data_IF_030487057701
#
_entry.id   IF_030487057701
#
_cell.length_a   1.000
_cell.length_b   1.000
_cell.length_c   1.000
_cell.angle_alpha   90.00
_cell.angle_beta   90.00
_cell.angle_gamma   90.00
#
_symmetry.space_group_name_H-M   'P 1'
#
loop_
_entity.id
_entity.type
_entity.pdbx_description
1 polymer ?
#
# COMPACT_ATOMS: atom_id res chain seq x y z
N UNK A 1 35.72 3.35 22.39
CA UNK A 1 34.24 2.42 22.14
C UNK A 1 33.27 3.30 22.32
N UNK A 2 33.82 4.82 21.11
CA UNK A 2 32.21 4.69 20.36
C UNK A 2 31.77 4.47 18.67
N UNK A 3 32.61 4.34 18.52
CA UNK A 3 32.50 2.90 16.60
C UNK A 3 31.37 2.43 16.52
N UNK A 4 30.79 1.35 17.65
CA UNK A 4 29.89 0.63 17.12
C UNK A 4 28.62 0.74 17.24
N UNK A 5 28.81 2.03 18.43
CA UNK A 5 27.71 2.76 19.03
C UNK A 5 26.74 3.99 17.48
N UNK A 6 27.68 4.44 17.24
CA UNK A 6 27.63 4.83 15.97
C UNK A 6 27.15 4.31 14.73
N UNK A 7 28.28 3.59 14.19
CA UNK A 7 27.73 2.26 13.14
C UNK A 7 26.38 1.90 13.70
N UNK A 8 25.61 1.81 14.43
CA UNK A 8 24.80 1.08 14.58
C UNK A 8 23.48 2.19 14.50
N UNK A 9 23.78 3.55 15.07
CA UNK A 9 22.73 5.01 14.73
C UNK A 9 22.82 5.19 13.33
N UNK A 10 24.18 5.53 12.53
CA UNK A 10 23.77 5.40 11.49
C UNK A 10 22.95 3.96 10.44
N UNK A 11 23.09 2.80 10.58
CA UNK A 11 22.51 1.94 9.75
C UNK A 11 21.42 2.12 10.76
N UNK A 12 20.96 2.04 11.46
CA UNK A 12 19.22 2.39 11.93
C UNK A 12 18.90 3.85 11.14
N UNK A 13 19.37 4.87 10.81
CA UNK A 13 18.54 5.80 10.26
C UNK A 13 19.00 5.76 8.69
N UNK A 14 19.98 5.19 8.20
CA UNK A 14 19.76 4.67 6.69
C UNK A 14 18.80 3.92 6.53
N UNK A 15 18.27 3.00 7.54
CA UNK A 15 16.89 1.75 6.76
C UNK A 15 15.47 2.50 7.17
N UNK A 16 15.63 3.92 8.07
CA UNK A 16 14.69 4.50 8.65
C UNK A 16 14.29 5.58 7.01
N UNK A 17 15.78 6.16 6.45
CA UNK A 17 15.23 6.61 5.30
C UNK A 17 15.54 5.62 4.15
N UNK A 18 15.70 4.73 4.04
CA UNK A 18 15.51 3.94 2.94
C UNK A 18 13.77 3.69 3.16
N UNK A 19 13.14 3.24 4.28
CA UNK A 19 11.92 2.59 4.18
C UNK A 19 10.57 4.46 3.70
N UNK A 20 11.16 5.75 4.39
CA UNK A 20 10.93 6.46 3.44
C UNK A 20 10.87 6.80 2.02
N UNK A 21 12.02 6.46 1.57
CA UNK A 21 12.03 6.51 0.09
C UNK A 21 11.28 5.64 -0.71
N UNK A 22 11.29 4.47 -0.17
CA UNK A 22 10.67 3.53 -0.73
C UNK A 22 8.95 4.09 -0.76
N UNK A 23 8.46 4.09 0.27
CA UNK A 23 7.27 4.73 0.27
C UNK A 23 6.88 5.65 -0.26
N UNK A 24 7.44 7.21 -0.53
CA UNK A 24 7.29 8.36 -2.04
C UNK A 24 7.45 7.33 -3.24
N UNK A 25 8.15 6.63 -3.46
CA UNK A 25 8.44 6.01 -4.60
C UNK A 25 7.04 4.87 -5.25
N UNK A 26 6.52 4.59 -4.18
CA UNK A 26 5.48 3.28 -4.12
C UNK A 26 4.79 4.61 -3.98
N UNK A 27 4.17 5.25 -3.54
CA UNK A 27 3.07 6.22 -3.40
C UNK A 27 3.10 6.99 -4.75
N UNK A 28 3.89 7.05 -6.02
CA UNK A 28 3.97 7.67 -7.03
C UNK A 28 2.40 6.94 -7.59
N UNK A 29 1.39 7.93 -8.50
CA UNK A 29 0.23 7.44 -8.49
C UNK A 29 0.23 6.59 -10.13
N UNK A 30 1.33 6.78 -10.67
CA UNK A 30 1.85 5.55 -11.89
C UNK A 30 2.23 4.47 -11.36
N UNK A 31 3.07 4.47 -10.28
CA UNK A 31 3.08 3.06 -9.25
C UNK A 31 2.20 2.50 -8.89
N UNK A 32 1.18 3.25 -7.92
CA UNK A 32 0.04 2.54 -7.67
C UNK A 32 -0.88 2.05 -8.71
N UNK A 33 -1.13 2.66 -10.18
CA UNK A 33 -2.02 2.36 -10.97
C UNK A 33 -1.40 0.96 -11.39
N UNK A 34 -0.17 0.88 -11.60
CA UNK A 34 0.36 -0.49 -11.53
C UNK A 34 0.32 -1.64 -10.90
N UNK A 35 0.26 -1.44 -9.54
CA UNK A 35 -0.76 -2.22 -8.51
C UNK A 35 -1.79 -2.48 -8.57
N UNK A 36 -2.69 -1.74 -8.71
CA UNK A 36 -4.16 -1.44 -8.99
C UNK A 36 -4.57 -2.13 -10.01
N UNK A 37 -4.07 -2.22 -10.94
CA UNK A 37 -4.11 -2.79 -12.19
C UNK A 37 -4.03 -4.30 -12.01
N UNK A 38 -2.90 -4.29 -11.22
CA UNK A 38 -2.16 -5.71 -10.99
C UNK A 38 -3.85 -6.76 -9.91
N UNK A 39 -3.89 -5.97 -9.03
CA UNK A 39 -4.31 -6.26 -7.94
C UNK A 39 -6.01 -6.67 -7.62
N UNK A 40 -6.64 -5.20 -7.92
CA UNK A 40 -8.09 -5.29 -8.22
C UNK A 40 -8.88 -5.74 -9.25
N UNK A 41 -9.81 -6.30 -9.29
CA UNK A 41 -10.22 -7.13 -10.52
C UNK A 41 -10.79 -6.08 -11.42
N UNK A 42 -11.68 -4.98 -10.91
CA UNK A 42 -12.08 -4.33 -11.48
C UNK A 42 -11.38 -3.29 -12.25
N UNK A 43 -9.77 -3.00 -12.11
CA UNK A 43 -9.21 -2.47 -13.06
C UNK A 43 -8.09 -3.89 -13.51
N UNK A 44 -8.74 -5.26 -13.81
CA UNK A 44 -7.43 -5.86 -14.34
C UNK A 44 -7.72 -5.63 -16.22
N UNK A 45 -6.84 -5.17 -17.02
CA UNK A 45 -7.10 -5.76 -18.46
C UNK A 45 -6.94 -4.17 -18.64
N UNK A 46 -6.98 -3.06 -17.83
CA UNK A 46 -6.65 -1.67 -18.02
C UNK A 46 -5.58 -1.19 -18.36
N UNK A 47 -5.38 -0.24 -19.12
CA UNK A 47 -4.23 -0.01 -19.11
C UNK A 47 -3.78 1.32 -17.85
N UNK A 48 -2.37 1.49 -17.24
CA UNK A 48 -2.18 1.83 -15.89
C UNK A 48 -2.58 3.30 -15.95
N UNK A 49 -2.17 3.83 -17.09
CA UNK A 49 -2.40 5.20 -17.38
C UNK A 49 -4.01 5.69 -17.21
N UNK A 50 -4.71 5.18 -17.24
CA UNK A 50 -6.27 5.05 -17.27
C UNK A 50 -6.42 5.25 -15.76
N UNK A 51 -5.93 4.26 -15.11
CA UNK A 51 -6.36 3.69 -13.35
C UNK A 51 -5.69 4.93 -13.06
N UNK A 52 -4.66 5.75 -13.35
CA UNK A 52 -4.26 7.10 -12.32
C UNK A 52 -4.88 8.25 -12.44
N UNK A 53 -5.85 8.53 -13.01
CA UNK A 53 -6.89 9.45 -13.06
C UNK A 53 -8.18 9.09 -12.21
N UNK A 54 -8.30 7.85 -11.73
CA UNK A 54 -8.79 7.30 -10.89
C UNK A 54 -8.32 7.40 -9.31
N UNK A 55 -7.13 7.51 -9.52
CA UNK A 55 -7.03 7.61 -8.02
C UNK A 55 -6.82 9.10 -7.39
N UNK A 56 -7.74 9.51 -6.38
CA UNK A 56 -8.68 10.55 -5.94
C UNK A 56 -7.37 11.18 -4.73
N UNK A 57 -7.29 12.71 -4.79
CA UNK A 57 -6.24 13.81 -4.42
C UNK A 57 -4.98 13.09 -4.73
N UNK A 58 -3.57 13.56 -3.39
CA UNK A 58 -2.66 12.52 -3.30
C UNK A 58 -2.66 11.73 -2.37
N UNK A 59 -1.61 10.81 -2.39
CA UNK A 59 -2.02 9.57 -1.40
C UNK A 59 -1.23 10.51 0.07
N UNK A 60 -1.25 9.60 0.99
CA UNK A 60 -0.90 9.83 2.35
C UNK A 60 0.38 8.95 2.59
N UNK A 61 1.22 9.23 2.79
CA UNK A 61 2.31 8.56 3.61
C UNK A 61 2.17 8.86 4.97
N UNK A 62 2.49 8.02 5.91
CA UNK A 62 2.25 7.70 7.06
C UNK A 62 3.28 8.38 7.59
N UNK A 63 3.45 9.91 7.88
CA UNK A 63 4.12 10.67 8.79
C UNK A 63 3.75 11.33 9.99
N UNK A 64 2.24 11.42 9.83
CA UNK A 64 1.18 12.56 10.88
C UNK A 64 0.88 11.19 11.71
N UNK A 65 1.09 11.93 13.43
CA UNK A 65 0.31 11.20 14.35
C UNK A 65 -1.15 11.73 14.29
N UNK A 66 -1.75 10.73 14.62
CA UNK A 66 -3.28 11.40 14.84
C UNK A 66 -3.81 11.40 16.15
N UNK A 67 -4.19 11.97 16.82
CA UNK A 67 -4.78 12.26 18.10
C UNK A 67 -6.26 11.50 17.98
N UNK A 68 -6.31 10.81 19.42
CA UNK A 68 -7.71 9.67 19.05
C UNK A 68 -9.23 10.80 18.51
N UNK A 69 -10.33 10.69 17.66
CA UNK A 69 -10.96 10.88 17.63
C UNK A 69 -11.02 12.04 16.35
N UNK A 70 -9.92 12.19 15.93
CA UNK A 70 -9.77 13.52 14.78
C UNK A 70 -9.66 12.97 13.34
N UNK A 71 -10.28 11.65 13.57
CA UNK A 71 -9.80 10.38 12.26
C UNK A 71 -10.88 10.82 11.20
N UNK A 72 -12.08 11.87 11.60
CA UNK A 72 -13.31 12.53 10.99
C UNK A 72 -13.26 13.70 10.41
N UNK A 73 -11.64 14.00 10.06
CA UNK A 73 -12.15 15.64 9.15
C UNK A 73 -11.69 15.60 7.83
N UNK A 74 -13.25 16.32 7.63
CA UNK A 74 -13.08 16.62 5.45
C UNK A 74 -12.37 17.33 5.50
N UNK A 75 -11.44 17.71 4.70
CA UNK A 75 -10.90 18.92 3.73
C UNK A 75 -11.56 19.11 2.67
N UNK A 76 -12.20 20.31 2.24
CA UNK A 76 -12.27 20.78 0.78
C UNK A 76 -11.53 21.28 0.12
N UNK A 77 -10.79 20.72 -0.90
CA UNK A 77 -10.29 21.65 -1.64
C UNK A 77 -11.16 22.78 -2.85
N UNK A 78 -10.23 23.75 -2.78
CA UNK A 78 -11.00 24.55 -3.79
C UNK A 78 -11.38 24.60 -5.68
N UNK A 79 -10.73 22.77 -5.64
CA UNK A 79 -11.40 22.35 -6.99
C UNK A 79 -12.85 21.35 -6.31
N UNK A 80 -13.21 21.53 -5.53
CA UNK A 80 -14.61 21.10 -5.26
C UNK A 80 -14.25 19.06 -5.06
N UNK A 81 -12.90 18.52 -5.12
CA UNK A 81 -12.65 17.41 -4.83
C UNK A 81 -12.57 17.06 -3.40
N UNK A 82 -13.29 16.16 -2.87
CA UNK A 82 -13.47 16.13 -1.28
C UNK A 82 -12.36 15.26 -0.87
N UNK A 83 -11.30 16.03 -0.37
CA UNK A 83 -10.07 15.53 -0.06
C UNK A 83 -10.68 15.23 1.62
N UNK A 84 -10.72 14.05 2.01
CA UNK A 84 -11.12 13.12 3.30
C UNK A 84 -9.55 13.18 4.05
N UNK A 85 -9.55 14.45 5.24
CA UNK A 85 -8.07 13.84 5.83
C UNK A 85 -8.39 12.45 6.13
N UNK A 86 -7.46 11.49 5.54
CA UNK A 86 -7.11 10.33 5.74
C UNK A 86 -6.16 10.19 6.88
N UNK A 87 -6.35 10.02 8.00
CA UNK A 87 -5.27 9.52 9.13
C UNK A 87 -4.60 8.54 8.64
N UNK A 88 -3.06 8.10 8.35
CA UNK A 88 -2.56 7.41 8.65
C UNK A 88 -2.19 6.52 9.68
N UNK A 89 -2.30 7.21 10.99
CA UNK A 89 -2.54 6.37 12.16
C UNK A 89 -4.09 6.58 12.44
N UNK A 90 -4.38 5.41 13.14
CA UNK A 90 -5.33 5.28 13.50
C UNK A 90 -5.78 4.66 15.23
N UNK A 91 -5.72 5.20 16.21
CA UNK A 91 -5.72 5.31 17.39
C UNK A 91 -7.10 5.03 18.27
N UNK A 92 -7.04 4.02 18.74
CA UNK A 92 -8.13 3.91 20.30
C UNK A 92 -8.21 4.22 21.65
N UNK A 93 -9.03 4.58 22.10
CA UNK A 93 -8.49 4.66 23.95
C UNK A 93 -8.04 3.41 23.79
N UNK A 94 -7.00 3.38 24.72
CA UNK A 94 -6.34 2.22 25.21
C UNK A 94 -5.60 1.39 24.19
N UNK A 95 -5.88 1.14 22.84
CA UNK A 95 -5.24 0.43 22.12
C UNK A 95 -4.41 1.26 21.25
N UNK A 96 -2.95 0.66 21.14
CA UNK A 96 -1.70 1.76 20.25
C UNK A 96 -2.00 1.70 19.17
N UNK A 97 -1.25 3.06 18.63
CA UNK A 97 -1.49 4.06 17.36
C UNK A 97 -1.26 2.76 16.12
N UNK A 98 -1.63 2.93 15.27
CA UNK A 98 -1.85 2.07 14.05
C UNK A 98 -0.89 3.15 13.03
N UNK A 99 0.07 2.55 11.98
CA UNK A 99 0.72 2.98 11.48
C UNK A 99 0.55 2.53 9.88
N UNK A 100 0.01 3.21 8.46
CA UNK A 100 -0.17 2.32 7.42
C UNK A 100 0.81 3.68 6.99
N UNK A 101 1.26 2.86 5.61
CA UNK A 101 2.53 3.52 5.00
C UNK A 101 1.85 4.48 3.82
N UNK A 102 0.87 4.13 2.99
CA UNK A 102 0.04 4.74 2.36
C UNK A 102 -1.47 4.23 2.05
N UNK A 103 -2.10 5.48 1.94
CA UNK A 103 -3.54 5.75 1.99
C UNK A 103 -3.98 6.63 0.67
N UNK A 104 -5.09 5.81 -0.09
CA UNK A 104 -5.61 7.15 -0.40
C UNK A 104 -7.02 6.22 -0.97
N UNK A 105 -7.64 7.63 -1.86
CA UNK A 105 -9.04 6.73 -2.33
C UNK A 105 -8.79 6.28 -4.06
N UNK A 106 -9.50 5.48 -4.07
CA UNK A 106 -10.00 5.10 -5.39
C UNK A 106 -11.24 5.16 -5.98
N UNK A 107 -11.15 5.51 -7.69
CA UNK A 107 -12.67 5.58 -7.87
C UNK A 107 -13.06 4.41 -8.78
N UNK A 108 -14.49 4.20 -8.14
CA UNK A 108 -14.54 2.25 -8.86
C UNK A 108 -16.17 3.03 -9.54
N UNK A 109 -16.87 1.88 -10.09
CA UNK A 109 -17.70 1.78 -10.67
C UNK A 109 -18.97 2.03 -9.96
N UNK A 110 -18.87 1.56 -8.40
CA UNK A 110 -19.69 1.31 -6.89
C UNK A 110 -19.83 2.61 -6.00
N UNK A 111 -18.87 3.92 -6.22
CA UNK A 111 -18.40 4.30 -5.69
C UNK A 111 -16.74 4.87 -4.99
N UNK A 112 -16.38 5.49 -4.04
CA UNK A 112 -14.58 5.02 -3.83
C UNK A 112 -14.75 3.86 -3.03
N UNK A 113 -13.17 3.06 -3.69
CA UNK A 113 -13.02 2.37 -2.12
C UNK A 113 -11.74 3.06 -1.76
N UNK A 114 -11.20 2.54 -0.01
CA UNK A 114 -10.36 3.06 0.62
C UNK A 114 -8.55 1.87 0.04
N UNK A 115 -7.66 2.39 -0.23
CA UNK A 115 -6.51 1.40 -0.40
C UNK A 115 -5.34 1.71 0.57
N UNK A 116 -5.08 0.60 1.28
CA UNK A 116 -4.29 0.87 1.79
C UNK A 116 -3.04 -0.33 1.52
N UNK A 117 -1.38 0.80 1.25
CA UNK A 117 -0.47 -0.03 1.06
C UNK A 117 0.36 -0.29 2.14
N UNK A 118 0.96 -1.16 2.63
CA UNK A 118 2.04 -1.34 3.06
C UNK A 118 3.18 -2.23 3.22
N UNK A 119 4.30 -1.70 3.30
CA UNK A 119 5.68 -2.22 2.80
C UNK A 119 6.16 -2.95 3.82
N UNK A 120 6.28 -4.68 4.21
CA UNK A 120 7.08 -5.07 4.98
C UNK A 120 8.14 -5.27 4.55
N UNK A 121 9.56 -4.89 4.96
CA UNK A 121 10.74 -5.05 4.41
C UNK A 121 11.43 -6.41 5.00
N UNK A 122 10.69 -6.86 5.87
CA UNK A 122 11.65 -8.18 6.74
C UNK A 122 11.37 -9.13 6.01
N UNK A 123 12.82 -10.11 5.78
CA UNK A 123 12.39 -11.39 5.66
C UNK A 123 11.72 -12.36 6.41
N UNK A 124 11.90 -12.12 7.45
CA UNK A 124 11.48 -13.43 8.07
C UNK A 124 9.66 -12.52 8.92
N UNK A 125 8.64 -13.56 8.65
CA UNK A 125 7.57 -13.02 10.12
C UNK A 125 8.12 -12.51 11.27
N UNK A 126 7.24 -11.88 11.97
CA UNK A 126 7.38 -10.95 13.33
C UNK A 126 7.17 -12.20 14.04
N UNK A 127 8.22 -12.53 15.27
CA UNK A 127 8.07 -13.67 15.76
C UNK A 127 7.05 -13.55 16.72
N UNK A 128 6.96 -12.04 16.90
CA UNK A 128 5.75 -11.85 18.19
C UNK A 128 4.19 -12.11 17.58
N UNK A 129 4.00 -12.06 16.37
CA UNK A 129 2.44 -12.22 15.64
C UNK A 129 2.72 -12.55 14.08
N UNK A 130 1.98 -13.41 13.47
CA UNK A 130 1.69 -13.71 11.95
C UNK A 130 0.86 -12.29 11.10
N UNK A 131 1.85 -12.17 10.16
CA UNK A 131 1.41 -11.13 9.55
C UNK A 131 -0.04 -11.20 8.73
N UNK A 132 -0.47 -11.90 8.52
CA UNK A 132 -2.07 -12.41 8.11
C UNK A 132 -2.83 -11.55 9.20
N UNK A 133 -2.51 -12.24 10.64
CA UNK A 133 -3.53 -12.12 11.99
C UNK A 133 -3.57 -10.01 12.00
N UNK A 134 -2.20 -9.56 11.74
CA UNK A 134 -1.85 -8.20 11.57
C UNK A 134 -2.62 -7.37 10.33
N UNK A 135 -2.79 -8.15 9.80
CA UNK A 135 -3.19 -7.29 8.13
C UNK A 135 -4.87 -7.39 8.15
N UNK A 136 -5.58 -8.84 8.60
CA UNK A 136 -6.99 -8.84 9.29
C UNK A 136 -7.01 -7.91 10.53
N UNK A 137 -6.66 -6.99 11.44
CA UNK A 137 -6.98 -6.04 12.54
C UNK A 137 -6.77 -5.30 11.39
N UNK A 138 -5.61 -4.98 10.88
CA UNK A 138 -5.40 -3.38 9.75
C UNK A 138 -6.73 -2.99 9.20
N UNK A 139 -7.14 -4.10 8.42
CA UNK A 139 -8.61 -3.92 7.03
C UNK A 139 -9.61 -3.72 7.99
N UNK A 140 -9.65 -4.57 9.46
CA UNK A 140 -10.91 -4.34 9.58
C UNK A 140 -11.25 -2.89 10.53
N UNK A 141 -10.25 -2.71 11.35
CA UNK A 141 -10.07 -1.42 11.73
C UNK A 141 -10.54 -0.04 10.86
N UNK A 142 -9.81 -0.23 9.48
CA UNK A 142 -10.16 0.83 8.48
C UNK A 142 -11.68 0.71 8.02
N UNK A 143 -12.55 -0.63 8.03
CA UNK A 143 -13.80 -0.96 7.82
C UNK A 143 -14.93 -0.33 8.97
N UNK A 144 -14.06 -0.65 10.07
CA UNK A 144 -15.02 0.41 11.21
C UNK A 144 -14.98 1.93 11.19
N UNK A 145 -13.62 2.70 10.55
CA UNK A 145 -13.09 3.80 11.14
C UNK A 145 -14.39 4.73 9.77
N UNK A 146 -15.15 3.94 9.07
CA UNK A 146 -15.86 4.99 8.47
C UNK A 146 -16.82 5.68 9.10
N UNK A 147 -17.23 5.22 9.96
CA UNK A 147 -18.44 5.48 10.68
C UNK A 147 -18.63 6.34 11.35
N UNK A 148 -19.03 7.49 11.27
CA UNK A 148 -18.89 9.11 11.28
C UNK A 148 -18.33 9.92 10.23
N UNK A 149 -17.67 9.45 9.29
CA UNK A 149 -16.57 9.69 8.18
C UNK A 149 -17.30 9.24 6.93
N UNK A 150 -17.21 8.16 6.48
CA UNK A 150 -17.82 7.58 5.07
C UNK A 150 -19.51 7.77 5.23
N UNK A 151 -20.06 7.03 6.02
CA UNK A 151 -21.26 6.87 6.67
C UNK A 151 -21.73 7.37 8.23
N UNK A 152 -23.10 7.96 8.39
CA UNK A 152 -23.79 8.57 9.71
C UNK A 152 -24.67 7.46 9.69
N UNK A 153 -25.12 7.37 11.05
CA UNK A 153 -26.07 7.10 11.86
C UNK A 153 -26.07 5.00 11.67
N UNK A 154 -27.33 4.45 10.91
CA UNK A 154 -27.16 2.95 10.55
C UNK A 154 -27.22 3.39 9.02
N UNK A 155 -26.58 4.47 8.33
CA UNK A 155 -26.10 3.59 7.08
C UNK A 155 -25.20 2.30 6.19
N UNK A 156 -25.36 1.99 7.14
CA UNK A 156 -24.02 0.77 6.85
C UNK A 156 -24.10 0.13 5.19
N UNK A 157 -25.31 0.70 4.68
CA UNK A 157 -24.79 0.37 2.89
C UNK A 157 -24.11 1.53 2.31
N UNK A 158 -23.69 2.69 3.02
CA UNK A 158 -22.85 3.41 2.49
C UNK A 158 -21.19 3.22 2.58
N UNK A 159 -21.22 1.41 3.47
CA UNK A 159 -19.53 1.47 3.96
C UNK A 159 -18.88 1.19 2.18
N UNK A 160 -17.35 1.43 2.45
CA UNK A 160 -16.92 1.87 1.32
C UNK A 160 -16.18 0.29 0.91
N UNK A 161 -15.25 -0.24 0.15
CA UNK A 161 -14.73 -1.28 0.10
C UNK A 161 -13.15 -1.09 0.98
N UNK A 162 -12.44 -1.82 1.05
CA UNK A 162 -11.05 -1.47 1.69
C UNK A 162 -10.19 -2.55 1.15
N UNK A 163 -9.10 -2.22 0.54
CA UNK A 163 -8.31 -3.25 -0.13
C UNK A 163 -6.77 -2.88 0.73
N UNK A 164 -6.58 -4.10 1.19
CA UNK A 164 -5.05 -3.59 1.96
C UNK A 164 -4.20 -4.63 1.32
N UNK A 165 -2.93 -3.85 0.70
CA UNK A 165 -2.01 -4.12 0.16
C UNK A 165 -0.63 -4.37 0.86
N UNK A 166 -0.40 -5.72 0.91
CA UNK A 166 1.00 -5.54 1.67
C UNK A 166 2.28 -6.53 0.80
N UNK A 167 3.16 -5.43 0.48
CA UNK A 167 4.56 -5.28 -0.31
C UNK A 167 5.24 -6.26 0.73
N UNK A 168 5.81 -7.73 0.81
CA UNK A 168 6.65 -8.05 1.60
C UNK A 168 8.00 -8.57 0.56
N UNK A 169 8.90 -7.49 1.35
CA UNK A 169 10.37 -8.28 0.20
C UNK A 169 10.82 -9.25 0.98
N UNK A 170 12.21 -9.37 0.09
CA UNK A 170 13.03 -10.39 0.23
C UNK A 170 12.23 -11.57 1.26
N UNK A 171 11.61 -12.05 0.52
CA UNK A 171 10.72 -13.44 0.51
C UNK A 171 11.76 -14.87 0.11
N UNK A 172 11.14 -16.05 0.35
CA UNK A 172 11.93 -17.27 -0.25
C UNK A 172 11.31 -17.46 -1.54
N UNK A 173 10.46 -16.78 -2.39
CA UNK A 173 9.98 -16.71 -3.24
C UNK A 173 8.57 -15.84 -3.71
N UNK A 174 8.84 -15.48 -4.52
CA UNK A 174 7.63 -14.40 -5.86
C UNK A 174 6.22 -15.02 -5.35
N UNK A 175 5.35 -14.48 -4.73
CA UNK A 175 3.99 -15.00 -4.31
C UNK A 175 2.92 -13.69 -4.50
N UNK A 176 2.02 -14.25 -4.90
CA UNK A 176 0.45 -13.53 -4.61
C UNK A 176 -0.47 -13.80 -3.99
N UNK A 177 -1.32 -13.62 -3.10
CA UNK A 177 -2.70 -14.20 -2.77
C UNK A 177 -3.60 -13.19 -2.76
N UNK A 178 -4.88 -13.26 -2.82
CA UNK A 178 -6.27 -12.38 -2.14
C UNK A 178 -6.70 -13.20 -1.18
N UNK A 179 -7.07 -12.91 0.01
CA UNK A 179 -8.38 -12.74 1.02
C UNK A 179 -8.73 -11.95 0.66
N UNK A 180 -10.38 -12.49 0.96
CA UNK A 180 -11.85 -11.98 1.19
C UNK A 180 -12.94 -12.73 1.72
N UNK A 181 -13.94 -11.96 2.37
CA UNK A 181 -14.77 -12.81 2.62
C UNK A 181 -15.38 -14.01 1.59
N UNK A 182 -15.88 -14.70 1.85
CA UNK A 182 -17.02 -15.59 1.37
C UNK A 182 -18.00 -16.90 2.24
N UNK A 183 -19.02 -16.93 1.18
CA UNK A 183 -20.50 -16.95 1.56
C UNK A 183 -20.71 -18.81 1.85
N UNK A 184 -20.61 -19.37 2.82
CA UNK A 184 -20.93 -21.21 2.48
C UNK A 184 -22.71 -21.28 3.05
N UNK A 185 -23.61 -21.67 1.96
CA UNK A 185 -24.85 -21.79 2.53
C UNK A 185 -25.29 -22.78 3.20
N UNK A 186 -24.55 -23.07 4.90
CA UNK A 186 -24.96 -24.15 5.32
C UNK A 186 -26.51 -24.89 5.58
N UNK A 187 -27.47 -24.22 5.06
CA UNK A 187 -28.76 -25.00 5.26
C UNK A 187 -29.47 -23.78 4.72
N UNK A 188 -30.06 -24.03 3.41
CA UNK A 188 -31.00 -23.63 2.30
C UNK A 188 -30.41 -22.16 1.97
N UNK A 189 -30.34 -21.74 0.93
CA UNK A 189 -30.21 -20.86 0.13
C UNK A 189 -31.23 -19.48 0.54
N UNK A 190 -30.50 -18.61 1.60
CA UNK A 190 -30.98 -17.16 1.57
C UNK A 190 -30.50 -16.21 0.88
N UNK A 191 -31.54 -15.14 0.24
CA UNK A 191 -30.57 -13.81 -0.28
C UNK A 191 -30.01 -13.20 0.44
N UNK A 192 -29.50 -13.13 1.42
CA UNK A 192 -29.11 -12.34 2.43
C UNK A 192 -28.11 -11.10 1.37
N UNK A 193 -28.92 -10.07 1.60
CA UNK A 193 -28.59 -8.28 0.27
C UNK A 193 -27.36 -8.31 1.14
N UNK A 194 -25.72 -7.40 0.54
CA UNK A 194 -25.12 -6.83 1.38
C UNK A 194 -23.80 -6.93 0.43
N UNK A 195 -23.36 -6.90 0.76
CA UNK A 195 -21.64 -7.02 -0.58
C UNK A 195 -20.53 -7.48 0.45
N UNK A 196 -20.13 -8.48 0.09
CA UNK A 196 -19.03 -9.24 0.63
C UNK A 196 -17.94 -8.85 0.20
N UNK A 197 -17.47 -7.89 -1.03
CA UNK A 197 -16.26 -7.48 -1.02
C UNK A 197 -16.00 -6.25 -0.29
N UNK A 198 -16.70 -5.86 0.90
CA UNK A 198 -15.95 -4.66 1.58
C UNK A 198 -14.95 -4.62 2.28
N UNK A 199 -14.35 -6.29 2.39
CA UNK A 199 -12.81 -6.57 3.35
C UNK A 199 -12.13 -7.22 2.27
N UNK A 200 -11.31 -6.33 1.81
CA UNK A 200 -9.51 -6.89 0.77
C UNK A 200 -8.44 -7.75 1.27
N UNK A 201 -7.87 -8.46 1.44
CA UNK A 201 -6.31 -8.33 2.00
C UNK A 201 -5.41 -9.01 1.27
N UNK A 202 -4.32 -8.63 0.49
CA UNK A 202 -3.61 -8.82 -1.21
C UNK A 202 -2.11 -8.84 -0.37
N UNK A 203 -1.53 -9.95 -0.06
CA UNK A 203 -0.23 -10.14 -0.23
C UNK A 203 0.49 -10.56 -1.07
N UNK A 204 2.02 -9.33 -1.16
CA UNK A 204 2.69 -9.59 -2.72
C UNK A 204 3.92 -10.04 -2.06
N UNK A 205 4.92 -10.89 -2.22
CA UNK A 205 5.92 -11.52 -1.93
C UNK A 205 7.06 -11.70 -2.87
N UNK A 206 7.78 -11.07 -2.90
CA UNK A 206 8.65 -10.43 -3.26
C UNK A 206 10.21 -11.09 -3.23
N UNK A 207 10.62 -12.04 -4.10
CA UNK A 207 11.87 -13.02 -3.47
C UNK A 207 13.20 -11.62 -3.95
N UNK A 208 14.69 -12.44 -3.25
CA UNK A 208 15.54 -11.85 -3.56
C UNK A 208 15.89 -11.18 -4.82
N UNK A 209 16.22 -12.78 -5.69
CA UNK A 209 16.14 -11.99 -7.21
C UNK A 209 15.23 -11.47 -8.04
N UNK A 210 15.49 -10.80 -8.98
CA UNK A 210 14.69 -9.98 -10.24
C UNK A 210 13.96 -11.25 -10.59
N UNK A 211 12.83 -11.09 -10.91
CA UNK A 211 11.72 -11.95 -11.73
C UNK A 211 11.93 -11.60 -12.75
N UNK A 212 11.43 -13.01 -13.40
CA UNK A 212 11.11 -13.14 -15.66
C UNK A 212 10.40 -12.51 -15.95
N UNK A 213 10.88 -11.49 -16.61
CA UNK A 213 9.86 -10.80 -17.63
C UNK A 213 9.01 -11.80 -18.58
N UNK A 214 7.91 -11.93 -17.30
CA UNK A 214 7.02 -12.73 -17.81
C UNK A 214 5.19 -12.19 -17.05
N UNK A 215 4.29 -12.26 -18.07
CA UNK A 215 3.01 -11.88 -17.45
C UNK A 215 2.66 -11.82 -16.30
N UNK A 216 3.08 -12.90 -15.52
CA UNK A 216 2.32 -13.37 -14.28
C UNK A 216 3.33 -12.20 -13.28
N UNK A 217 4.97 -12.24 -13.40
CA UNK A 217 5.80 -11.44 -12.61
C UNK A 217 5.45 -9.89 -12.82
N UNK A 218 4.84 -9.11 -13.54
CA UNK A 218 5.10 -8.33 -14.14
C UNK A 218 5.24 -7.21 -12.85
N UNK A 219 4.32 -6.98 -11.64
CA UNK A 219 3.94 -6.40 -10.76
C UNK A 219 5.44 -6.80 -9.78
N UNK A 220 5.25 -8.62 -9.60
CA UNK A 220 6.89 -8.57 -8.88
C UNK A 220 8.18 -7.48 -9.53
N UNK A 221 8.46 -7.89 -10.48
CA UNK A 221 9.27 -7.26 -11.68
C UNK A 221 9.46 -5.87 -11.28
N UNK A 222 8.25 -5.22 -11.56
CA UNK A 222 8.26 -3.64 -10.80
C UNK A 222 8.63 -3.19 -9.64
N UNK A 223 8.45 -4.12 -8.28
CA UNK A 223 8.12 -3.43 -7.33
C UNK A 223 9.91 -3.80 -7.08
N UNK A 224 10.16 -5.22 -7.42
CA UNK A 224 11.21 -5.47 -7.16
C UNK A 224 12.73 -5.07 -7.80
N UNK A 225 12.41 -4.50 -8.89
CA UNK A 225 13.22 -2.90 -9.82
C UNK A 225 13.34 -1.90 -8.82
N UNK A 226 12.00 -1.33 -8.18
CA UNK A 226 12.04 -0.04 -7.55
C UNK A 226 12.82 -0.18 -6.66
N UNK A 227 12.40 -1.19 -5.51
CA UNK A 227 12.92 -1.42 -4.03
C UNK A 227 13.87 -2.49 -4.16
N UNK A 228 15.18 -2.96 -5.22
CA UNK A 228 16.03 -3.82 -4.91
C UNK A 228 17.16 -2.83 -4.48
N UNK A 229 17.58 -3.46 -3.36
CA UNK A 229 19.56 -2.80 -3.13
C UNK A 229 20.20 -2.63 -3.87
N UNK A 230 20.35 -4.16 -4.40
CA UNK A 230 21.55 -4.22 -5.30
C UNK A 230 21.71 -4.15 -6.81
N UNK A 231 20.24 -3.41 -7.60
CA UNK A 231 20.58 -3.10 -8.99
C UNK A 231 21.00 -1.19 -8.89
N UNK A 232 21.82 -1.10 -10.04
CA UNK A 232 22.03 0.56 -9.76
C UNK A 232 21.04 1.06 -10.44
N UNK A 233 20.66 2.36 -9.77
CA UNK A 233 19.44 3.86 -10.71
C UNK A 233 19.87 3.34 -11.81
N UNK A 234 20.40 3.96 -12.53
CA UNK A 234 20.41 3.19 -14.16
C UNK A 234 20.29 2.05 -14.66
N UNK A 235 20.10 1.18 -14.29
CA UNK A 235 19.55 -0.51 -14.57
C UNK A 235 17.72 -0.04 -13.99
N UNK A 236 18.01 0.25 -12.52
CA UNK A 236 16.01 0.55 -12.43
C UNK A 236 15.36 1.34 -13.24
N UNK A 237 15.91 2.65 -13.48
CA UNK A 237 15.32 3.18 -14.24
C UNK A 237 15.02 3.21 -15.64
N UNK A 238 16.14 2.13 -16.47
CA UNK A 238 15.96 1.19 -17.86
C UNK A 238 14.64 0.80 -17.60
N UNK A 239 14.96 -0.14 -16.41
CA UNK A 239 13.59 -0.97 -16.23
C UNK A 239 12.23 -0.32 -16.28
N UNK A 240 11.96 0.33 -15.52
CA UNK A 240 10.82 1.18 -15.17
C UNK A 240 10.48 1.86 -16.49
N UNK A 241 11.37 2.68 -17.24
CA UNK A 241 10.80 3.10 -18.79
C UNK A 241 10.90 2.44 -19.64
N UNK A 242 11.88 1.36 -20.22
CA UNK A 242 11.44 0.45 -21.16
C UNK A 242 10.57 -0.47 -21.46
N UNK A 243 10.13 -1.18 -19.66
CA UNK A 243 9.14 -2.31 -19.63
C UNK A 243 7.89 -1.95 -19.09
N UNK A 244 7.83 -0.73 -18.45
CA UNK A 244 6.71 -0.41 -18.08
C UNK A 244 6.17 0.77 -18.42
N UNK A 245 6.89 1.95 -19.84
CA UNK A 245 6.54 2.70 -20.24
C UNK A 245 5.85 4.00 -18.99
N UNK A 246 6.45 4.04 -17.92
CA UNK A 246 6.66 4.71 -17.13
C UNK A 246 7.41 5.99 -17.86
N UNK A 247 7.06 7.57 -17.08
CA UNK A 247 7.99 8.47 -17.62
C UNK A 247 8.84 8.61 -16.69
N UNK A 248 10.24 8.94 -16.46
CA UNK A 248 11.41 9.22 -16.32
C UNK A 248 10.72 10.68 -15.67
N UNK A 249 10.09 10.57 -14.47
CA UNK A 249 10.08 12.35 -13.62
C UNK A 249 10.81 12.65 -12.78
N UNK A 250 11.26 13.91 -12.56
CA UNK A 250 12.46 14.45 -11.75
C UNK A 250 11.65 13.33 -10.22
N UNK A 251 10.45 13.73 -9.82
CA UNK A 251 10.72 12.52 -8.54
C UNK A 251 10.75 11.47 -8.44
N UNK A 252 10.41 10.95 -9.16
CA UNK A 252 10.73 9.44 -9.62
C UNK A 252 12.27 9.18 -9.43
N UNK A 253 12.70 9.88 -10.85
CA UNK A 253 14.43 10.16 -10.45
C UNK A 253 15.34 10.26 -9.63
N UNK A 254 15.03 10.97 -8.77
CA UNK A 254 15.56 11.28 -6.80
C UNK A 254 15.27 10.66 -6.31
N UNK A 255 14.16 10.18 -6.11
CA UNK A 255 13.76 9.08 -5.44
C UNK A 255 14.80 7.61 -5.73
N UNK A 256 14.73 7.23 -6.92
CA UNK A 256 15.54 5.80 -7.63
C UNK A 256 17.01 6.38 -6.90
N UNK A 257 17.50 7.32 -7.39
CA UNK A 257 18.85 7.45 -6.97
C UNK A 257 19.60 7.65 -5.59
N UNK A 258 18.49 8.15 -5.13
CA UNK A 258 18.74 8.17 -3.28
C UNK A 258 18.39 7.21 -2.77
N UNK A 259 17.56 6.40 -3.31
CA UNK A 259 17.44 4.53 -2.28
C UNK A 259 18.94 4.14 -2.89
N UNK A 260 19.39 3.98 -4.11
CA UNK A 260 20.16 3.38 -4.67
C UNK A 260 21.97 4.02 -3.78
N UNK A 261 21.86 5.30 -3.49
CA UNK A 261 23.03 5.91 -1.97
C UNK A 261 22.95 5.30 -0.90
N UNK A 262 21.71 4.61 -0.54
CA UNK A 262 21.47 4.81 1.24
C UNK A 262 22.03 3.09 0.98
N UNK A 263 21.27 1.99 0.00
CA UNK A 263 22.02 0.52 -0.43
C UNK A 263 23.12 0.42 -0.18
N UNK A 264 24.12 1.21 -0.86
CA UNK A 264 25.77 1.16 -0.64
C UNK A 264 26.25 1.11 0.69
N UNK A 265 25.33 1.70 1.41
CA UNK A 265 25.64 1.68 3.21
C UNK A 265 25.26 0.67 3.79
N UNK A 266 24.24 -0.19 3.32
CA UNK A 266 23.40 -0.90 4.29
C UNK A 266 23.89 -2.77 4.02
#
# INVERSE_FOLDING_TARGET
MNTAITNRITAANDKAQYDEYAKQLIAQKQILAYILVQTIDEFKGMQPEDVVSRIEGEPLIGVVPVEPGMTNTSYTHSSGDQLIGLNTENSEINEGMIRFDIIFYVRMKDGLAQVIINIEIQKDEPTQYFLLNRAIFYVSRMVSSQKGRDFVHQNYNDMKRVFSIWLCLNMDSHSMCHIHLTRDDLINHHNWKGNLDLLNIIFLGIGEELPPQEEQYQLHRLIAALLSNQLPAAEKLKIIHNEYHIPLSQPLTEGVNMMCNLGEGI
#
